data_IF_585087183685
#
_entry.id   IF_585087183685
#
_cell.length_a   1.000
_cell.length_b   1.000
_cell.length_c   1.000
_cell.angle_alpha   90.00
_cell.angle_beta   90.00
_cell.angle_gamma   90.00
#
_symmetry.space_group_name_H-M   'P 1'
#
loop_
_entity.id
_entity.type
_entity.pdbx_description
1 polymer ?
#
# COMPACT_ATOMS: atom_id res chain seq x y z
N UNK A 1 -24.12 22.61 -1.43
CA UNK A 1 -23.50 21.52 -2.35
C UNK A 1 -21.62 21.69 -2.11
N UNK A 2 -20.90 20.64 -2.30
CA UNK A 2 -19.34 20.39 -2.29
C UNK A 2 -18.73 20.81 -3.29
N UNK A 3 -18.25 22.03 -3.48
CA UNK A 3 -17.70 22.36 -4.74
C UNK A 3 -16.73 21.96 -5.07
N UNK A 4 -15.33 21.97 -6.08
CA UNK A 4 -14.25 21.67 -5.73
C UNK A 4 -13.69 22.22 -7.14
N UNK A 5 -12.94 22.97 -7.45
CA UNK A 5 -12.71 23.37 -8.80
C UNK A 5 -13.86 24.23 -9.95
N UNK A 6 -14.68 24.52 -9.10
CA UNK A 6 -16.02 25.01 -9.80
C UNK A 6 -17.28 24.13 -10.66
N UNK A 7 -16.67 22.93 -10.20
CA UNK A 7 -17.64 21.40 -10.40
C UNK A 7 -17.96 21.12 -9.19
N UNK A 8 -19.61 20.14 -9.00
CA UNK A 8 -20.27 19.88 -8.10
C UNK A 8 -19.35 18.25 -7.70
N UNK A 9 -18.97 18.21 -6.63
CA UNK A 9 -18.56 17.02 -6.56
C UNK A 9 -19.54 16.03 -5.85
N UNK A 10 -19.92 14.86 -6.43
CA UNK A 10 -20.99 13.90 -6.62
C UNK A 10 -20.38 13.31 -5.01
N UNK A 11 -21.20 12.66 -4.45
CA UNK A 11 -21.45 12.08 -3.18
C UNK A 11 -20.50 10.35 -3.51
N UNK A 12 -20.29 10.02 -4.83
CA UNK A 12 -19.56 8.92 -5.33
C UNK A 12 -18.25 9.06 -5.20
N UNK A 13 -18.13 10.44 -5.70
CA UNK A 13 -16.51 10.48 -5.65
C UNK A 13 -15.92 10.42 -4.30
N UNK A 14 -16.64 11.07 -3.14
CA UNK A 14 -16.66 11.43 -2.13
C UNK A 14 -16.27 9.80 -1.24
N UNK A 15 -17.42 8.79 -1.53
CA UNK A 15 -17.57 7.29 -0.97
C UNK A 15 -15.94 6.70 -2.00
N UNK A 16 -16.30 6.66 -2.96
CA UNK A 16 -14.96 6.17 -3.85
C UNK A 16 -13.59 6.43 -2.78
N UNK A 17 -12.93 7.54 -2.55
CA UNK A 17 -11.91 8.10 -1.76
C UNK A 17 -11.93 7.42 -0.45
N UNK A 18 -12.79 7.44 -0.16
CA UNK A 18 -12.94 6.61 1.73
C UNK A 18 -13.00 5.42 1.54
N UNK A 19 -13.30 4.93 0.12
CA UNK A 19 -13.37 3.25 0.34
C UNK A 19 -11.96 3.29 0.08
N UNK A 20 -11.65 3.85 -0.75
CA UNK A 20 -9.55 3.90 -1.15
C UNK A 20 -8.90 3.96 0.18
N UNK A 21 -9.51 4.72 1.04
CA UNK A 21 -8.72 5.34 1.92
C UNK A 21 -8.56 3.88 2.96
N UNK A 22 -9.27 3.10 2.92
CA UNK A 22 -9.72 2.41 3.78
C UNK A 22 -9.19 1.13 3.39
N UNK A 23 -8.58 0.89 2.17
CA UNK A 23 -8.26 -0.28 1.34
C UNK A 23 -6.98 0.02 1.72
N UNK A 24 -6.42 0.73 1.24
CA UNK A 24 -4.96 1.46 1.66
C UNK A 24 -4.59 1.35 3.09
N UNK A 25 -4.57 1.73 4.30
CA UNK A 25 -4.92 1.48 5.46
C UNK A 25 -4.87 -0.14 6.16
N UNK A 26 -5.98 -0.77 5.33
CA UNK A 26 -5.74 -2.21 5.38
C UNK A 26 -4.91 -3.22 5.02
N UNK A 27 -4.49 -2.86 3.61
CA UNK A 27 -3.67 -2.93 2.87
C UNK A 27 -2.56 -3.20 3.84
N UNK A 28 -1.95 -1.92 4.10
CA UNK A 28 -0.83 -1.37 4.73
C UNK A 28 -0.57 -2.62 6.34
N UNK A 29 -1.89 -2.11 6.54
CA UNK A 29 -1.59 -3.18 8.46
C UNK A 29 -1.27 -4.69 8.01
N UNK A 30 -2.19 -5.32 6.80
CA UNK A 30 -1.62 -6.57 6.14
C UNK A 30 -0.23 -6.95 6.25
N UNK A 31 0.60 -6.10 5.00
CA UNK A 31 1.90 -6.35 4.60
C UNK A 31 2.89 -6.23 5.94
N UNK A 32 2.19 -4.81 6.79
CA UNK A 32 3.23 -4.90 7.83
C UNK A 32 3.24 -6.45 9.08
N UNK A 33 1.83 -6.29 9.26
CA UNK A 33 1.67 -7.71 9.69
C UNK A 33 2.78 -8.89 9.72
N UNK A 34 2.86 -8.89 8.19
CA UNK A 34 3.38 -9.98 7.64
C UNK A 34 5.01 -9.79 7.49
N UNK A 35 5.25 -8.99 7.77
CA UNK A 35 6.78 -7.99 7.42
C UNK A 35 6.93 -8.79 9.27
N UNK A 36 6.36 -7.92 9.91
CA UNK A 36 6.42 -8.57 11.75
C UNK A 36 6.81 -9.92 11.68
N UNK A 37 5.89 -10.93 10.93
CA UNK A 37 5.77 -12.64 11.22
C UNK A 37 7.33 -13.27 10.43
N UNK A 38 8.06 -12.30 9.62
CA UNK A 38 8.98 -12.62 9.06
C UNK A 38 10.38 -12.15 9.68
N UNK A 39 10.34 -11.57 10.58
CA UNK A 39 11.37 -11.32 11.83
C UNK A 39 11.81 -10.03 11.90
N UNK A 40 11.21 -9.05 11.20
CA UNK A 40 11.88 -7.66 10.86
C UNK A 40 11.22 -6.92 11.82
N UNK A 41 12.24 -6.08 12.84
CA UNK A 41 10.71 -4.62 13.52
C UNK A 41 10.48 -4.15 13.45
N UNK A 42 9.64 -3.43 14.30
CA UNK A 42 7.90 -2.88 14.43
C UNK A 42 8.26 -1.82 13.16
N UNK A 43 9.49 -0.73 13.56
CA UNK A 43 10.16 0.41 12.61
C UNK A 43 9.83 -0.13 11.11
N UNK A 44 10.72 -1.06 10.72
CA UNK A 44 11.42 -1.56 9.63
C UNK A 44 10.10 -2.33 8.87
N UNK A 45 8.92 -3.04 9.76
CA UNK A 45 8.05 -3.57 8.97
C UNK A 45 6.60 -2.72 8.91
N UNK A 46 6.34 -1.49 9.52
CA UNK A 46 5.42 -0.28 9.12
C UNK A 46 6.11 0.55 8.11
N UNK A 47 7.09 1.25 7.85
CA UNK A 47 7.83 2.21 7.40
C UNK A 47 7.88 1.06 6.03
N UNK A 48 8.52 0.23 5.82
CA UNK A 48 9.11 -1.00 4.80
C UNK A 48 7.75 -0.91 4.57
N UNK A 49 6.61 -1.41 4.80
CA UNK A 49 5.14 -1.54 4.08
C UNK A 49 4.39 -0.19 3.54
N UNK A 50 4.73 1.20 4.26
CA UNK A 50 4.11 2.02 3.92
C UNK A 50 5.09 3.14 2.40
N UNK A 51 6.59 2.81 2.29
CA UNK A 51 7.01 2.64 1.33
C UNK A 51 7.09 1.82 0.25
N UNK A 52 6.74 0.64 0.75
CA UNK A 52 6.44 -0.30 -0.29
C UNK A 52 4.90 0.56 -1.39
N UNK A 53 4.01 0.40 -0.20
CA UNK A 53 2.97 1.03 -1.07
C UNK A 53 2.71 1.88 -1.61
N UNK A 54 3.50 2.83 -0.90
CA UNK A 54 3.58 4.02 -1.81
C UNK A 54 4.54 4.37 -2.71
N UNK A 55 4.98 3.66 -2.84
CA UNK A 55 6.12 3.37 -3.79
C UNK A 55 7.32 4.94 -3.80
N UNK A 56 7.62 5.56 -2.47
CA UNK A 56 8.83 5.67 -2.20
C UNK A 56 10.01 5.79 -2.04
N UNK A 57 10.49 4.63 -1.52
CA UNK A 57 11.54 3.78 -1.72
C UNK A 57 12.47 3.86 -0.21
N UNK A 58 12.84 4.67 0.56
CA UNK A 58 13.54 4.72 1.64
C UNK A 58 12.35 4.40 2.47
N UNK A 59 12.90 3.76 3.79
CA UNK A 59 11.60 3.50 4.83
C UNK A 59 12.39 4.01 5.72
N UNK A 60 12.15 3.80 7.13
CA UNK A 60 12.89 4.63 8.26
C UNK A 60 13.55 3.04 9.05
N UNK A 61 14.98 3.72 10.02
CA UNK A 61 15.20 3.06 10.79
C UNK A 61 16.81 2.76 10.32
N UNK A 62 17.93 2.40 10.53
CA UNK A 62 19.39 2.20 10.29
C UNK A 62 19.03 0.53 9.02
N UNK A 63 18.08 -0.02 8.84
CA UNK A 63 18.46 -1.17 7.63
C UNK A 63 17.48 -0.67 6.47
N UNK A 64 16.86 0.25 6.38
CA UNK A 64 16.43 0.41 4.97
C UNK A 64 15.85 2.02 5.06
N UNK A 65 16.35 2.49 6.08
CA UNK A 65 16.61 4.11 6.07
C UNK A 65 17.48 4.45 4.86
N UNK A 66 17.68 5.97 4.74
CA UNK A 66 18.17 6.99 3.89
C UNK A 66 19.47 6.18 3.31
N UNK A 67 20.32 5.87 4.14
CA UNK A 67 21.89 5.07 4.70
C UNK A 67 21.78 3.83 4.33
N UNK A 68 20.71 3.50 4.38
CA UNK A 68 20.44 1.78 4.86
C UNK A 68 19.92 1.46 3.05
N UNK A 69 20.19 -0.24 2.97
CA UNK A 69 19.39 -0.84 1.53
C UNK A 69 18.80 -2.12 2.16
N UNK A 70 17.83 -2.04 1.10
CA UNK A 70 17.02 -3.86 1.79
C UNK A 70 18.10 -5.03 1.29
N UNK A 71 19.18 -4.86 0.98
CA UNK A 71 19.78 -6.42 0.86
C UNK A 71 20.08 -7.49 2.02
N UNK A 72 20.09 -6.65 2.76
CA UNK A 72 19.66 -7.41 4.10
C UNK A 72 18.59 -8.06 4.64
N UNK A 73 17.39 -7.79 3.84
CA UNK A 73 16.23 -8.64 4.73
C UNK A 73 16.15 -10.04 4.36
N UNK A 74 15.64 -10.79 5.17
CA UNK A 74 15.01 -12.24 4.29
C UNK A 74 14.58 -12.14 3.02
N UNK A 75 14.78 -12.98 2.45
CA UNK A 75 14.29 -13.12 0.50
C UNK A 75 12.94 -13.22 0.62
N UNK A 76 12.19 -13.75 1.67
CA UNK A 76 10.64 -13.84 1.54
C UNK A 76 10.33 -12.25 2.16
N UNK A 77 10.88 -11.35 3.09
CA UNK A 77 10.42 -10.21 3.11
C UNK A 77 10.46 -9.32 1.51
N UNK A 78 11.77 -9.14 0.75
CA UNK A 78 12.04 -8.76 -0.54
C UNK A 78 10.64 -9.20 -1.61
N UNK A 79 10.20 -10.28 -1.70
CA UNK A 79 9.07 -10.77 -2.25
C UNK A 79 7.61 -9.77 -1.51
N UNK A 80 7.70 -10.27 -0.46
CA UNK A 80 6.75 -9.05 -0.06
C UNK A 80 6.41 -8.14 -0.58
N UNK A 81 7.57 -7.26 -0.07
CA UNK A 81 7.91 -5.72 -0.60
C UNK A 81 7.57 -5.54 -2.26
N UNK A 82 8.39 -6.74 -2.44
CA UNK A 82 8.02 -6.47 -4.81
C UNK A 82 6.36 -6.42 -4.97
N UNK A 83 5.87 -7.48 -4.27
CA UNK A 83 4.11 -7.60 -4.46
C UNK A 83 3.60 -6.23 -3.76
N UNK A 84 3.94 -5.71 -2.79
CA UNK A 84 3.30 -4.42 -2.31
C UNK A 84 3.53 -3.45 -3.22
N UNK A 85 4.97 -2.82 -3.86
CA UNK A 85 5.03 -2.18 -4.91
C UNK A 85 4.49 -2.41 -6.04
N UNK A 86 4.24 -3.62 -6.58
CA UNK A 86 3.01 -3.47 -7.78
C UNK A 86 2.11 -3.19 -7.74
N UNK A 87 1.24 -3.66 -6.14
CA UNK A 87 -0.31 -3.15 -5.74
C UNK A 87 -0.03 -1.77 -5.57
N UNK A 88 0.43 -0.67 -4.78
CA UNK A 88 0.89 0.63 -4.45
C UNK A 88 1.23 1.19 -6.38
N UNK A 89 2.07 0.52 -6.90
CA UNK A 89 1.86 1.32 -8.49
C UNK A 89 0.68 0.97 -9.61
N UNK A 90 -0.08 -0.30 -9.06
CA UNK A 90 -1.04 -0.46 -10.42
C UNK A 90 -2.44 0.40 -9.88
N UNK A 91 -2.42 1.10 -8.72
CA UNK A 91 -3.56 1.88 -8.21
C UNK A 91 -4.44 0.95 -7.59
N UNK A 92 -4.31 0.68 -5.91
CA UNK A 92 -4.98 -0.29 -4.92
C UNK A 92 -6.37 -0.66 -5.46
N UNK A 93 -7.53 -0.02 -5.93
CA UNK A 93 -8.64 0.26 -6.15
C UNK A 93 -9.25 -0.66 -7.50
N UNK A 94 -8.07 -0.07 -8.84
CA UNK A 94 -8.17 -1.19 -9.68
C UNK A 94 -7.41 -2.59 -9.84
N UNK A 95 -6.88 -2.77 -8.87
CA UNK A 95 -6.36 -4.46 -8.44
C UNK A 95 -7.43 -5.25 -7.83
N UNK A 96 -8.23 -4.31 -6.88
CA UNK A 96 -9.12 -4.88 -5.93
C UNK A 96 -10.15 -5.38 -6.66
N UNK A 97 -10.52 -4.38 -7.81
CA UNK A 97 -11.84 -4.44 -8.18
C UNK A 97 -11.56 -5.52 -9.51
N UNK A 98 -10.69 -5.90 -9.96
CA UNK A 98 -10.54 -7.19 -10.39
C UNK A 98 -10.05 -8.67 -9.98
N UNK A 99 -10.02 -8.23 -8.58
CA UNK A 99 -10.61 -9.56 -7.80
C UNK A 99 -11.83 -9.54 -7.27
N UNK A 100 -12.91 -8.65 -7.74
CA UNK A 100 -14.18 -9.04 -7.88
C UNK A 100 -14.55 -10.07 -9.00
N UNK A 101 -15.42 -10.95 -8.61
CA UNK A 101 -15.93 -11.40 -9.23
C UNK A 101 -17.08 -10.76 -10.39
N UNK A 102 -17.76 -9.22 -10.24
CA UNK A 102 -18.26 -8.59 -10.73
C UNK A 102 -17.69 -8.24 -12.03
N UNK A 103 -16.13 -7.89 -11.82
CA UNK A 103 -15.27 -7.39 -13.07
C UNK A 103 -15.44 -8.60 -14.19
N UNK A 104 -15.34 -9.97 -14.15
CA UNK A 104 -15.08 -10.52 -14.71
C UNK A 104 -16.53 -11.47 -15.48
N UNK A 105 -17.25 -10.61 -14.85
CA UNK A 105 -19.15 -11.31 -15.54
C UNK A 105 -19.66 -10.59 -16.87
N UNK A 106 -18.96 -9.62 -17.24
CA UNK A 106 -19.59 -8.71 -18.13
C UNK A 106 -19.19 -9.03 -19.50
#
# INVERSE_FOLDING_TARGET
ARHYNGRIISDEIVASSVAFSFIFLATLAVVAAILAALGLDLVTSLTGAVTALANVGPGLGDTIGPAGNFQTLPDAAKWVLMAAMLLGRLELLSVFVMFSPHFWRS
#
